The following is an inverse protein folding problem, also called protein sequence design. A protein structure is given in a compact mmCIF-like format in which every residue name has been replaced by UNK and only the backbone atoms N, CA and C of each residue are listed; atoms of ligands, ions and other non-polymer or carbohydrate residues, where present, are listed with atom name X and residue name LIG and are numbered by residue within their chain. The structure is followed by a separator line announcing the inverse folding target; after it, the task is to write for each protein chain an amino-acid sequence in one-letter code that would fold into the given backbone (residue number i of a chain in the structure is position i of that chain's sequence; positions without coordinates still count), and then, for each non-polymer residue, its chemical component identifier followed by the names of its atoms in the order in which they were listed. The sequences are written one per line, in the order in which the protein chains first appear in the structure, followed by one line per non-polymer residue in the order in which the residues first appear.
data_IF_005427417300
#
_entry.id   IF_005427417300
#
_cell.length_a   1.000
_cell.length_b   1.000
_cell.length_c   1.000
_cell.angle_alpha   90.00
_cell.angle_beta   90.00
_cell.angle_gamma   90.00
#
_symmetry.space_group_name_H-M   'P 1'
#
loop_
_entity.id
_entity.type
_entity.pdbx_description
1 polymer ?
#
# COMPACT_ATOMS: atom_id res chain seq x y z
N UNK A 1 -17.66 7.12 -79.54
CA UNK A 1 -18.71 8.20 -79.69
C UNK A 1 -17.80 9.06 -79.39
N UNK A 2 -17.51 10.56 -80.33
CA UNK A 2 -16.55 11.25 -80.12
C UNK A 2 -17.70 12.24 -79.64
N UNK A 3 -17.89 13.08 -78.50
CA UNK A 3 -18.48 14.29 -78.40
C UNK A 3 -18.44 15.29 -79.60
N UNK A 4 -19.36 16.05 -79.62
CA UNK A 4 -18.87 17.46 -80.69
C UNK A 4 -18.06 18.36 -79.54
N UNK A 5 -17.64 19.66 -79.89
CA UNK A 5 -16.86 20.52 -79.21
C UNK A 5 -18.37 21.06 -78.70
N UNK A 6 -19.70 21.50 -79.41
CA UNK A 6 -20.90 22.01 -78.85
C UNK A 6 -20.83 21.12 -77.84
N UNK A 7 -21.52 19.91 -77.73
CA UNK A 7 -21.68 19.05 -76.53
C UNK A 7 -20.78 19.12 -75.32
N UNK A 8 -19.73 19.12 -75.33
CA UNK A 8 -18.49 19.27 -74.11
C UNK A 8 -18.53 20.84 -73.76
N UNK A 9 -19.04 21.78 -74.10
CA UNK A 9 -19.08 23.32 -74.11
C UNK A 9 -20.52 23.00 -73.34
N UNK A 10 -21.63 22.75 -73.91
CA UNK A 10 -22.47 23.18 -73.11
C UNK A 10 -22.69 22.03 -71.47
N UNK A 11 -22.00 21.14 -71.78
CA UNK A 11 -21.72 20.24 -70.66
C UNK A 11 -20.77 20.74 -69.15
N UNK A 12 -19.61 21.70 -69.70
CA UNK A 12 -19.07 22.54 -68.98
C UNK A 12 -19.89 23.32 -68.40
N UNK A 13 -20.89 24.08 -69.01
CA UNK A 13 -21.55 25.10 -68.74
C UNK A 13 -22.95 24.63 -67.57
N UNK A 14 -23.21 23.73 -67.87
CA UNK A 14 -24.52 22.85 -67.27
C UNK A 14 -23.54 22.28 -65.55
N UNK A 15 -22.38 22.35 -65.96
CA UNK A 15 -21.70 21.55 -64.73
C UNK A 15 -21.30 22.46 -63.62
N UNK A 16 -20.75 23.91 -64.49
CA UNK A 16 -20.47 25.42 -63.71
C UNK A 16 -21.93 25.57 -63.06
N UNK A 17 -23.10 25.41 -63.74
CA UNK A 17 -24.31 25.47 -62.96
C UNK A 17 -24.64 25.17 -62.09
N UNK A 18 -24.08 23.84 -61.57
CA UNK A 18 -24.28 23.19 -60.72
C UNK A 18 -23.17 22.70 -59.73
N UNK A 19 -22.00 23.41 -59.58
CA UNK A 19 -21.09 23.20 -59.12
C UNK A 19 -21.12 23.98 -57.93
N UNK A 20 -20.45 23.30 -56.84
CA UNK A 20 -20.26 23.90 -55.59
C UNK A 20 -19.65 25.23 -55.60
N UNK A 21 -20.08 26.80 -54.81
CA UNK A 21 -18.96 27.56 -55.08
C UNK A 21 -17.72 27.45 -54.28
N UNK A 22 -18.14 26.57 -53.38
CA UNK A 22 -16.47 26.48 -52.55
C UNK A 22 -16.33 25.67 -52.86
N UNK A 23 -14.33 25.05 -52.66
CA UNK A 23 -14.10 23.92 -52.94
C UNK A 23 -14.38 23.26 -51.78
N UNK A 24 -14.58 23.57 -50.45
CA UNK A 24 -14.83 23.15 -49.59
C UNK A 24 -15.57 21.89 -49.20
N UNK A 25 -16.99 22.11 -50.27
CA UNK A 25 -18.23 21.63 -50.73
C UNK A 25 -17.85 20.01 -51.33
N UNK A 26 -16.89 20.30 -52.33
CA UNK A 26 -16.20 19.40 -53.40
C UNK A 26 -15.94 17.79 -52.80
N UNK A 27 -15.13 17.97 -51.43
CA UNK A 27 -14.42 17.04 -50.45
C UNK A 27 -15.67 16.50 -49.27
N UNK A 28 -16.44 15.46 -49.55
CA UNK A 28 -17.40 15.15 -48.53
C UNK A 28 -16.89 14.35 -47.55
N UNK A 29 -15.72 15.65 -46.49
CA UNK A 29 -15.00 15.25 -45.39
C UNK A 29 -15.71 15.54 -44.11
N UNK A 30 -17.10 14.97 -43.39
CA UNK A 30 -17.92 15.07 -42.46
C UNK A 30 -17.22 16.78 -41.59
N UNK A 31 -18.26 17.80 -41.86
CA UNK A 31 -17.80 18.84 -41.39
C UNK A 31 -17.94 18.06 -39.38
N UNK A 32 -16.72 18.39 -39.24
CA UNK A 32 -16.97 18.11 -37.51
C UNK A 32 -17.69 19.37 -37.04
N UNK A 33 -19.03 18.80 -36.58
CA UNK A 33 -19.38 19.93 -35.79
C UNK A 33 -18.49 21.08 -34.94
N UNK A 34 -18.91 22.70 -35.62
CA UNK A 34 -18.34 23.35 -35.20
C UNK A 34 -18.68 23.12 -33.47
N UNK A 35 -17.64 22.76 -32.40
CA UNK A 35 -18.31 22.65 -31.41
C UNK A 35 -17.42 21.51 -30.45
N UNK A 36 -17.74 20.61 -31.19
CA UNK A 36 -16.60 19.22 -30.96
C UNK A 36 -15.58 19.35 -31.02
N UNK A 37 -14.45 20.05 -30.37
CA UNK A 37 -13.42 20.25 -30.01
C UNK A 37 -12.67 18.65 -29.39
N UNK A 38 -12.80 17.64 -30.66
CA UNK A 38 -11.67 16.46 -30.63
C UNK A 38 -10.80 16.72 -29.18
N UNK A 39 -12.09 15.77 -27.99
CA UNK A 39 -10.79 16.15 -27.11
C UNK A 39 -9.61 15.23 -27.41
N UNK A 40 -8.77 16.47 -27.26
CA UNK A 40 -7.60 15.55 -27.85
C UNK A 40 -6.44 14.25 -27.40
N UNK A 41 -7.47 13.84 -26.46
CA UNK A 41 -7.07 12.76 -25.24
C UNK A 41 -8.16 11.36 -25.18
N UNK A 42 -9.64 11.98 -26.01
CA UNK A 42 -10.37 10.92 -25.66
C UNK A 42 -10.14 9.43 -26.04
N UNK A 43 -8.85 9.31 -26.91
CA UNK A 43 -8.48 7.96 -27.23
C UNK A 43 -7.25 7.45 -26.27
N UNK A 44 -6.78 8.05 -25.92
CA UNK A 44 -5.66 7.64 -24.44
C UNK A 44 -6.68 7.32 -23.80
N UNK A 45 -7.95 7.55 -23.24
CA UNK A 45 -8.66 7.02 -21.46
C UNK A 45 -9.26 5.84 -21.72
N UNK A 46 -8.97 5.38 -23.00
CA UNK A 46 -9.58 4.03 -23.41
C UNK A 46 -8.21 3.01 -23.35
N UNK A 47 -6.94 3.53 -23.18
CA UNK A 47 -6.25 2.29 -22.93
C UNK A 47 -6.14 1.47 -21.38
N UNK A 48 -7.33 0.54 -21.35
CA UNK A 48 -7.46 -0.14 -20.20
C UNK A 48 -6.07 -1.04 -19.95
N UNK A 49 -5.83 -1.78 -21.07
CA UNK A 49 -4.60 -2.34 -21.16
C UNK A 49 -3.49 -1.75 -20.32
N UNK A 50 -2.87 -0.53 -20.49
CA UNK A 50 -1.91 0.30 -19.63
C UNK A 50 -2.08 -0.35 -18.18
N UNK A 51 -3.50 -0.13 -17.56
CA UNK A 51 -3.97 0.31 -16.45
C UNK A 51 -3.91 -1.40 -16.10
N UNK A 52 -3.92 -2.07 -16.65
CA UNK A 52 -3.72 -3.56 -16.60
C UNK A 52 -2.69 -4.30 -16.36
N UNK A 53 -1.55 -3.69 -17.47
CA UNK A 53 -0.39 -4.20 -17.09
C UNK A 53 0.13 -3.36 -15.79
N UNK A 54 -0.26 -2.25 -15.34
CA UNK A 54 0.09 -1.44 -13.88
C UNK A 54 -0.17 -2.32 -12.64
N UNK A 55 -1.40 -3.04 -12.95
CA UNK A 55 -2.02 -3.26 -11.93
C UNK A 55 -1.69 -5.18 -12.01
N UNK A 56 -0.55 -5.30 -12.69
CA UNK A 56 -0.15 -7.16 -12.91
C UNK A 56 0.16 -7.37 -11.50
N UNK A 57 0.02 -8.29 -11.12
CA UNK A 57 0.59 -8.81 -9.46
C UNK A 57 1.77 -9.15 -9.54
N UNK A 58 2.80 -8.14 -9.53
CA UNK A 58 4.30 -8.38 -9.14
C UNK A 58 4.83 -8.30 -7.95
N UNK A 59 5.47 -9.49 -7.55
CA UNK A 59 5.78 -9.68 -6.28
C UNK A 59 5.17 -10.82 -5.89
N UNK A 60 6.08 -11.92 -5.15
CA UNK A 60 6.08 -12.91 -4.47
C UNK A 60 6.34 -14.19 -5.57
N UNK A 61 5.81 -14.39 -6.41
CA UNK A 61 5.66 -15.70 -7.51
C UNK A 61 6.51 -15.95 -8.90
N UNK A 62 7.28 -15.34 -8.98
CA UNK A 62 7.99 -15.46 -10.69
C UNK A 62 9.32 -15.64 -10.43
N UNK A 63 9.91 -15.96 -9.13
CA UNK A 63 11.45 -16.82 -9.12
C UNK A 63 12.31 -15.78 -9.82
N UNK A 64 12.09 -14.72 -10.58
CA UNK A 64 12.75 -13.60 -10.54
C UNK A 64 13.48 -12.71 -9.01
N UNK A 65 14.69 -12.52 -9.08
CA UNK A 65 15.36 -11.59 -8.10
C UNK A 65 14.04 -10.34 -8.52
N UNK A 66 13.96 -10.26 -7.44
CA UNK A 66 12.88 -8.42 -7.65
C UNK A 66 13.86 -7.57 -7.29
N UNK A 67 14.22 -7.49 -8.95
CA UNK A 67 15.05 -5.44 -9.08
C UNK A 67 13.60 -4.89 -8.58
N UNK A 68 14.28 -3.53 -7.64
CA UNK A 68 13.66 -2.75 -7.33
C UNK A 68 12.72 -2.75 -8.34
N UNK A 69 11.11 -2.01 -7.84
CA UNK A 69 9.83 -1.56 -8.97
C UNK A 69 10.35 -0.02 -9.58
N UNK A 70 10.58 -0.38 -10.59
CA UNK A 70 10.55 1.09 -11.69
C UNK A 70 9.94 1.80 -10.99
N UNK A 71 10.69 3.20 -10.49
CA UNK A 71 9.35 3.79 -9.87
C UNK A 71 8.73 4.57 -10.79
N UNK A 72 7.52 4.73 -11.59
CA UNK A 72 7.06 5.37 -12.48
C UNK A 72 7.60 6.89 -12.82
N UNK A 73 8.65 6.86 -13.36
CA UNK A 73 8.59 8.55 -13.93
C UNK A 73 8.25 9.36 -15.02
N UNK A 74 6.89 8.45 -15.54
CA UNK A 74 6.12 8.95 -16.33
C UNK A 74 5.17 10.02 -15.98
N UNK A 75 5.18 11.28 -16.46
CA UNK A 75 4.08 12.06 -15.83
C UNK A 75 3.00 11.73 -16.86
N UNK A 76 2.52 10.59 -17.27
CA UNK A 76 1.04 10.64 -17.91
C UNK A 76 0.05 10.96 -17.24
N UNK A 77 -0.17 12.29 -16.65
CA UNK A 77 -1.75 12.64 -16.45
C UNK A 77 -2.64 12.64 -17.13
N UNK A 78 -3.55 12.03 -17.53
CA UNK A 78 -4.52 12.16 -18.29
C UNK A 78 -5.71 12.94 -17.81
N UNK A 79 -5.62 13.21 -16.80
CA UNK A 79 -6.78 14.79 -16.13
C UNK A 79 -6.27 16.64 -16.34
N UNK A 80 -7.30 17.12 -17.16
CA UNK A 80 -7.06 18.00 -17.56
C UNK A 80 -6.79 18.92 -15.61
N UNK A 81 -5.16 19.60 -15.58
CA UNK A 81 -5.78 20.28 -14.43
C UNK A 81 -6.69 21.04 -13.76
N UNK A 82 -7.77 20.67 -12.62
CA UNK A 82 -8.04 20.91 -12.25
C UNK A 82 -8.09 21.51 -11.12
N UNK A 83 -7.39 22.33 -10.61
CA UNK A 83 -7.09 22.75 -9.37
C UNK A 83 -7.87 22.97 -8.23
N UNK A 84 -9.00 22.34 -8.41
CA UNK A 84 -9.63 22.51 -7.34
C UNK A 84 -10.21 21.31 -7.02
N UNK A 85 -9.30 20.22 -6.75
CA UNK A 85 -10.12 19.23 -5.74
C UNK A 85 -9.21 19.51 -4.43
N UNK A 86 -10.33 19.37 -3.18
CA UNK A 86 -9.87 19.17 -1.97
C UNK A 86 -8.86 18.71 -1.87
N UNK A 87 -8.03 18.45 -0.95
CA UNK A 87 -6.81 17.10 -0.49
C UNK A 87 -7.99 16.55 -0.04
N UNK A 88 -7.81 15.06 -0.91
CA UNK A 88 -8.73 14.18 -0.49
C UNK A 88 -7.68 13.50 0.84
N UNK A 89 -7.38 13.60 1.76
CA UNK A 89 -7.15 13.31 2.71
C UNK A 89 -6.90 11.44 2.81
N UNK A 90 -6.32 11.09 2.34
CA UNK A 90 -5.81 9.18 1.93
C UNK A 90 -6.39 8.92 3.38
N UNK A 91 -7.45 9.21 4.64
CA UNK A 91 -7.62 8.35 5.57
C UNK A 91 -8.24 7.14 5.13
N UNK A 92 -8.12 6.39 4.00
CA UNK A 92 -8.39 5.09 4.02
C UNK A 92 -7.31 3.57 4.33
N UNK A 93 -6.31 4.55 5.71
CA UNK A 93 -5.87 3.58 6.50
C UNK A 93 -5.58 4.44 7.68
N UNK A 94 -6.44 4.31 8.68
CA UNK A 94 -6.55 4.16 9.84
C UNK A 94 -5.15 3.65 10.41
N UNK A 95 -4.14 4.00 10.31
CA UNK A 95 -2.89 3.63 10.87
C UNK A 95 -3.44 3.44 12.73
N UNK A 96 -3.44 2.07 13.09
CA UNK A 96 -3.54 2.52 14.57
C UNK A 96 -2.27 2.62 15.33
N UNK A 97 -1.92 4.25 15.34
CA UNK A 97 -1.08 4.55 15.83
C UNK A 97 -0.57 4.57 17.22
N UNK A 98 0.21 3.58 17.49
CA UNK A 98 1.09 3.32 19.02
C UNK A 98 1.42 4.65 20.06
N UNK A 99 -0.02 5.37 20.80
CA UNK A 99 0.61 6.61 21.33
C UNK A 99 1.22 5.95 22.53
N UNK A 100 2.61 6.57 22.49
CA UNK A 100 3.33 6.73 24.07
C UNK A 100 3.78 7.79 24.42
N UNK A 101 2.59 8.04 25.63
CA UNK A 101 2.34 6.73 27.26
C UNK A 101 1.31 6.12 25.96
N UNK A 102 0.72 5.31 26.50
CA UNK A 102 -0.49 4.60 26.37
C UNK A 102 -1.80 5.01 26.94
N UNK A 103 -3.13 4.79 26.54
CA UNK A 103 -4.05 5.44 27.53
C UNK A 103 -4.36 4.68 28.84
N UNK A 104 -3.96 3.29 28.52
CA UNK A 104 -4.53 2.50 29.65
C UNK A 104 -3.02 3.16 30.91
N UNK A 105 -1.64 3.81 30.39
CA UNK A 105 -0.91 3.80 31.24
C UNK A 105 -0.96 5.17 31.32
N UNK A 106 -1.61 6.28 31.18
CA UNK A 106 -2.39 7.64 31.32
C UNK A 106 -3.41 7.38 32.33
N UNK A 107 -4.60 6.34 32.09
CA UNK A 107 -5.35 5.87 33.32
C UNK A 107 -4.68 5.68 34.76
N UNK A 108 -3.66 4.96 34.56
CA UNK A 108 -2.75 4.44 35.90
C UNK A 108 -2.44 5.44 36.40
N UNK A 109 -1.65 6.38 35.69
CA UNK A 109 -1.10 7.35 36.08
C UNK A 109 -1.66 8.45 36.24
N UNK A 110 -3.16 8.54 36.12
CA UNK A 110 -4.16 9.71 36.74
C UNK A 110 -5.03 8.94 38.09
N UNK A 111 -4.92 7.47 38.22
CA UNK A 111 -5.79 7.01 38.87
C UNK A 111 -5.30 7.53 40.38
N UNK A 112 -4.12 7.31 41.00
CA UNK A 112 -3.25 7.66 42.14
C UNK A 112 -3.30 9.27 41.92
N UNK A 113 -3.80 10.72 41.41
CA UNK A 113 -4.20 11.72 41.44
C UNK A 113 -5.40 12.51 42.25
N UNK A 114 -5.38 12.84 43.22
CA UNK A 114 -5.82 14.03 43.87
C UNK A 114 -6.55 14.89 43.40
N UNK A 115 -7.84 15.33 43.13
CA UNK A 115 -8.30 16.24 42.18
C UNK A 115 -9.32 16.97 43.05
N UNK A 116 -9.15 18.09 42.84
CA UNK A 116 -10.15 19.35 43.40
C UNK A 116 -11.19 19.73 42.20
N UNK A 117 -12.35 19.38 41.61
CA UNK A 117 -13.42 20.06 41.03
C UNK A 117 -13.08 21.57 41.43
N UNK A 118 -13.38 22.65 40.59
CA UNK A 118 -13.60 23.82 40.67
C UNK A 118 -14.30 24.08 39.54
N UNK A 119 -15.68 24.16 39.69
CA UNK A 119 -16.81 24.66 38.95
C UNK A 119 -16.09 26.43 38.36
N UNK A 120 -16.46 26.35 37.13
CA UNK A 120 -15.93 27.60 36.52
C UNK A 120 -16.53 28.93 37.22
N UNK A 121 -15.49 30.08 37.82
CA UNK A 121 -16.53 31.26 37.91
C UNK A 121 -17.95 32.07 36.79
N UNK A 122 -19.11 31.91 37.32
CA UNK A 122 -19.34 32.85 35.82
C UNK A 122 -18.95 33.93 35.51
N UNK A 123 -18.13 33.65 34.78
CA UNK A 123 -17.56 35.24 33.49
C UNK A 123 -19.08 35.28 33.54
N UNK A 124 -19.49 36.65 33.68
CA UNK A 124 -20.76 37.55 33.77
C UNK A 124 -21.23 37.30 32.14
N UNK A 125 -21.82 36.96 31.93
CA UNK A 125 -22.33 36.45 30.03
C UNK A 125 -22.59 37.89 29.65
N UNK A 126 -21.90 38.50 28.67
CA UNK A 126 -22.37 40.07 27.94
C UNK A 126 -23.46 39.91 28.14
N UNK A 127 -24.22 41.13 28.86
CA UNK A 127 -25.56 41.77 28.84
C UNK A 127 -26.92 40.64 28.26
N UNK A 128 -26.98 39.55 28.16
CA UNK A 128 -28.22 38.73 28.04
C UNK A 128 -28.51 38.10 28.80
N UNK A 129 -29.34 38.63 29.38
CA UNK A 129 -29.98 37.79 30.81
C UNK A 129 -31.05 36.75 29.82
N UNK A 130 -30.17 35.53 29.68
CA UNK A 130 -30.60 34.14 29.88
C UNK A 130 -31.35 33.74 31.31
N UNK A 131 -32.21 33.00 30.99
CA UNK A 131 -33.20 32.59 31.87
C UNK A 131 -32.16 31.95 33.24
N UNK A 132 -31.75 32.12 34.28
CA UNK A 132 -31.30 31.36 35.21
C UNK A 132 -31.46 29.86 35.43
N UNK A 133 -32.34 29.47 35.02
CA UNK A 133 -32.80 27.98 35.66
C UNK A 133 -32.33 26.96 34.79
N UNK A 134 -31.69 27.21 33.42
CA UNK A 134 -30.73 26.08 32.54
C UNK A 134 -29.74 26.46 32.23
N UNK A 135 -29.06 27.31 33.02
CA UNK A 135 -27.18 27.66 32.85
C UNK A 135 -26.62 26.47 33.95
N UNK A 136 -27.08 25.91 34.97
CA UNK A 136 -26.71 25.26 36.07
C UNK A 136 -25.95 24.06 35.58
N UNK A 137 -26.58 23.43 34.37
CA UNK A 137 -26.78 22.13 34.06
C UNK A 137 -25.56 21.46 32.88
N UNK A 138 -24.88 22.96 32.14
CA UNK A 138 -23.84 23.14 31.52
C UNK A 138 -22.53 23.39 32.03
N UNK A 139 -22.14 23.46 33.57
CA UNK A 139 -20.72 24.28 33.53
C UNK A 139 -20.22 23.16 33.82
N UNK A 140 -18.82 23.65 33.09
CA UNK A 140 -17.67 22.96 32.84
C UNK A 140 -17.00 22.73 34.17
N UNK A 141 -16.65 21.31 34.68
CA UNK A 141 -16.04 21.57 36.09
C UNK A 141 -14.59 20.83 35.74
N UNK A 142 -14.07 21.92 36.02
CA UNK A 142 -12.21 21.69 35.70
C UNK A 142 -11.63 20.86 37.16
N UNK A 143 -10.88 19.81 36.68
CA UNK A 143 -10.22 18.88 37.15
C UNK A 143 -8.96 19.66 37.75
N UNK A 144 -8.83 20.58 38.87
CA UNK A 144 -7.49 20.73 39.32
C UNK A 144 -6.72 19.65 40.24
N UNK A 145 -5.55 19.93 39.59
CA UNK A 145 -4.41 18.20 40.48
C UNK A 145 -4.36 18.87 41.80
N UNK A 146 -4.41 18.25 43.05
CA UNK A 146 -4.05 18.98 44.51
C UNK A 146 -3.08 17.89 44.94
N UNK A 147 -2.86 17.12 44.93
CA UNK A 147 -1.89 15.81 45.49
C UNK A 147 -1.78 15.02 45.05
N UNK A 148 -0.83 14.48 45.26
CA UNK A 148 -0.31 12.80 44.31
C UNK A 148 0.88 13.70 44.10
N UNK A 149 1.99 12.31 42.85
CA UNK A 149 3.13 12.37 42.40
C UNK A 149 3.41 13.48 41.74
N UNK A 150 3.09 15.11 41.30
CA UNK A 150 3.07 16.25 40.59
C UNK A 150 3.94 17.03 41.27
N UNK A 151 4.95 17.19 40.00
CA UNK A 151 5.83 18.38 40.09
C UNK A 151 5.00 19.30 39.20
N UNK A 152 5.96 20.98 40.11
CA UNK A 152 5.62 21.92 39.50
C UNK A 152 6.26 23.30 39.42
N UNK A 153 6.49 23.78 37.71
CA UNK A 153 7.52 24.62 37.12
C UNK A 153 6.67 25.53 37.29
N UNK A 154 8.00 27.01 37.09
CA UNK A 154 7.35 28.16 36.07
C UNK A 154 7.66 28.36 34.58
N UNK A 155 6.83 28.99 34.20
CA UNK A 155 6.97 29.58 32.60
C UNK A 155 6.47 30.93 32.97
N UNK A 156 7.29 31.74 31.81
CA UNK A 156 7.50 33.17 32.18
C UNK A 156 7.09 33.27 31.12
N UNK A 157 5.87 34.38 30.56
CA UNK A 157 4.89 34.71 29.44
C UNK A 157 5.67 35.61 28.61
N UNK A 158 5.02 36.38 27.74
CA UNK A 158 5.73 36.80 27.16
C UNK A 158 5.80 38.81 27.83
N UNK A 159 4.48 38.39 28.54
CA UNK A 159 4.91 39.59 29.52
C UNK A 159 5.85 39.83 30.57
N UNK A 160 6.81 38.70 30.70
CA UNK A 160 7.59 38.23 31.77
C UNK A 160 6.84 38.51 33.16
N UNK A 161 5.75 37.77 33.48
CA UNK A 161 5.43 37.17 34.62
C UNK A 161 5.62 35.63 34.59
N UNK A 162 5.47 35.41 36.24
CA UNK A 162 5.81 34.01 36.53
C UNK A 162 4.61 33.41 36.77
N UNK A 163 4.15 32.34 35.79
CA UNK A 163 2.97 31.20 35.81
C UNK A 163 3.17 29.98 36.77
N UNK A 164 2.89 29.51 37.19
CA UNK A 164 2.89 28.03 37.90
C UNK A 164 2.04 27.18 36.90
N UNK A 165 2.92 26.30 36.26
CA UNK A 165 2.58 24.98 35.33
C UNK A 165 3.09 23.89 35.55
N UNK A 166 2.36 22.85 35.57
CA UNK A 166 2.20 21.19 36.08
C UNK A 166 3.42 20.97 35.20
N UNK A 167 4.65 20.59 35.30
CA UNK A 167 5.79 19.84 34.90
C UNK A 167 5.96 17.89 35.02
N UNK A 168 5.27 17.60 35.85
CA UNK A 168 5.11 16.22 35.79
C UNK A 168 3.61 15.79 36.41
N UNK A 169 2.92 15.08 36.22
CA UNK A 169 2.06 13.80 36.65
C UNK A 169 2.41 12.00 36.94
N UNK A 170 3.02 12.07 37.84
CA UNK A 170 3.32 10.53 37.81
C UNK A 170 4.49 10.35 36.44
N UNK A 171 4.44 9.69 35.44
CA UNK A 171 5.02 9.12 34.26
C UNK A 171 4.99 10.07 33.86
N UNK A 172 4.45 10.65 33.39
CA UNK A 172 3.78 12.00 32.65
C UNK A 172 5.03 13.23 32.38
N UNK A 173 5.23 13.64 31.67
CA UNK A 173 5.82 14.86 31.77
C UNK A 173 4.98 15.81 30.57
N UNK A 174 5.17 16.93 31.07
CA UNK A 174 4.59 18.26 30.23
C UNK A 174 5.94 19.63 29.74
N UNK A 175 5.70 19.92 28.97
CA UNK A 175 6.68 21.04 28.90
C UNK A 175 6.44 22.35 29.30
N UNK A 176 7.02 23.27 30.06
CA UNK A 176 7.32 24.13 30.74
C UNK A 176 7.42 25.57 29.75
N UNK A 177 7.59 25.16 28.20
CA UNK A 177 7.52 26.35 27.20
C UNK A 177 9.23 26.37 26.50
N UNK A 178 9.74 25.78 27.64
CA UNK A 178 11.39 25.82 27.45
C UNK A 178 12.34 24.72 26.60
N UNK A 179 10.96 24.08 26.66
CA UNK A 179 11.98 22.13 26.10
C UNK A 179 11.39 22.16 24.58
N UNK A 180 12.61 21.26 23.92
CA UNK A 180 12.63 21.42 22.40
C UNK A 180 12.20 20.04 22.14
N UNK A 181 11.74 19.23 21.22
CA UNK A 181 11.70 18.41 20.66
C UNK A 181 12.05 18.27 19.28
N UNK A 182 12.71 16.80 18.76
CA UNK A 182 13.34 16.97 17.47
C UNK A 182 12.25 16.30 16.50
N UNK A 183 11.84 17.02 15.61
CA UNK A 183 10.31 17.33 15.01
C UNK A 183 10.97 17.39 13.52
N UNK A 184 10.00 16.97 12.46
CA UNK A 184 10.29 16.94 11.13
C UNK A 184 9.80 18.62 10.87
N UNK A 185 10.05 20.01 9.96
CA UNK A 185 9.69 20.80 9.75
C UNK A 185 9.60 21.02 8.18
N UNK A 186 8.89 20.92 7.91
CA UNK A 186 8.75 21.60 5.86
C UNK A 186 9.77 22.99 5.71
N UNK A 187 10.74 22.64 4.65
CA UNK A 187 10.97 24.07 4.82
C UNK A 187 11.51 24.42 3.29
N UNK A 188 10.90 24.97 2.37
CA UNK A 188 11.24 25.11 1.62
C UNK A 188 10.49 23.65 0.58
N UNK A 189 9.68 23.21 0.81
CA UNK A 189 9.17 22.05 0.00
C UNK A 189 9.88 20.70 0.33
N UNK A 190 11.40 21.44 1.42
CA UNK A 190 11.78 19.85 1.80
C UNK A 190 11.73 19.18 2.92
N UNK A 191 11.59 18.43 3.58
CA UNK A 191 11.32 18.12 5.09
C UNK A 191 12.64 17.55 5.91
N UNK A 192 12.75 18.62 6.63
CA UNK A 192 14.59 18.51 7.57
C UNK A 192 13.86 18.48 8.96
N UNK A 193 15.09 17.86 9.60
CA UNK A 193 15.03 17.83 11.00
C UNK A 193 15.18 18.93 11.83
N UNK A 194 14.40 19.49 12.52
CA UNK A 194 14.16 20.71 13.23
C UNK A 194 13.80 20.52 14.95
N UNK A 195 14.61 21.32 15.85
CA UNK A 195 14.09 21.69 17.10
C UNK A 195 13.48 22.32 17.30
N UNK A 196 12.09 22.06 17.70
CA UNK A 196 10.70 22.88 17.37
C UNK A 196 10.68 22.99 19.25
N UNK A 197 10.53 24.17 19.09
CA UNK A 197 9.88 24.69 20.60
C UNK A 197 8.54 24.09 21.12
N UNK A 198 8.27 23.51 22.47
CA UNK A 198 6.66 22.53 22.58
C UNK A 198 6.40 23.81 23.35
N UNK A 199 5.33 24.16 23.08
CA UNK A 199 4.28 25.24 23.73
C UNK A 199 3.49 24.76 25.01
N UNK A 200 3.53 25.52 26.23
CA UNK A 200 3.29 25.08 27.03
C UNK A 200 2.33 24.10 27.62
N UNK A 201 2.68 23.33 28.31
CA UNK A 201 1.13 22.14 28.93
C UNK A 201 1.53 21.31 27.97
N UNK A 202 2.37 21.41 26.46
CA UNK A 202 2.22 20.01 25.77
C UNK A 202 2.96 18.85 26.32
N UNK A 203 2.27 17.71 26.38
CA UNK A 203 2.92 16.65 27.16
C UNK A 203 4.12 15.72 25.57
N UNK A 204 5.18 15.56 27.14
CA UNK A 204 6.50 15.54 25.99
C UNK A 204 6.67 13.43 26.19
N UNK A 205 7.65 13.51 25.34
CA UNK A 205 8.17 12.20 25.17
C UNK A 205 7.04 11.42 24.00
N UNK A 206 6.01 11.85 24.07
CA UNK A 206 5.31 11.24 23.17
C UNK A 206 5.59 11.34 21.50
N UNK A 207 5.73 9.59 21.48
CA UNK A 207 5.91 8.88 20.28
C UNK A 207 5.03 8.36 19.76
N UNK A 208 4.52 9.03 18.63
CA UNK A 208 3.78 8.37 17.60
C UNK A 208 4.61 7.03 16.96
N UNK A 209 4.62 5.92 17.06
CA UNK A 209 5.24 4.91 16.16
C UNK A 209 4.26 4.12 15.66
N UNK A 210 4.41 4.09 14.43
CA UNK A 210 4.28 2.94 13.90
C UNK A 210 5.25 1.98 13.51
N UNK A 211 5.16 1.10 14.31
CA UNK A 211 5.95 0.00 14.62
C UNK A 211 6.92 -0.78 13.14
N UNK A 212 5.86 -0.62 12.45
CA UNK A 212 6.31 -1.56 11.03
C UNK A 212 6.78 -0.87 9.73
N UNK A 213 6.22 0.68 10.10
CA UNK A 213 6.95 1.43 8.82
C UNK A 213 8.45 1.69 9.06
N UNK A 214 8.91 1.59 9.93
CA UNK A 214 10.75 1.53 10.28
C UNK A 214 11.39 0.17 9.64
N UNK A 215 10.90 -0.22 8.99
CA UNK A 215 11.24 -1.89 8.66
C UNK A 215 12.40 -2.34 9.84
N UNK A 216 12.19 -2.16 10.97
CA UNK A 216 13.49 -2.65 11.76
C UNK A 216 13.12 -4.04 12.31
N UNK A 217 13.78 -4.69 12.27
CA UNK A 217 14.75 -5.87 13.22
C UNK A 217 12.80 -6.23 14.15
N UNK A 218 12.35 -7.38 14.12
CA UNK A 218 11.16 -7.86 15.33
C UNK A 218 12.00 -7.09 16.54
N UNK A 219 11.40 -6.49 17.55
CA UNK A 219 11.79 -6.67 18.77
C UNK A 219 12.29 -8.11 19.52
N UNK A 220 13.53 -7.95 19.84
CA UNK A 220 13.65 -9.85 20.31
C UNK A 220 13.09 -9.46 21.81
N UNK A 221 12.50 -8.69 22.78
CA UNK A 221 11.61 -8.64 23.56
C UNK A 221 10.23 -9.19 23.31
N UNK A 222 9.48 -8.63 22.16
CA UNK A 222 8.01 -8.57 21.34
C UNK A 222 8.41 -10.38 21.18
N UNK A 223 8.74 -10.36 19.85
CA UNK A 223 9.16 -12.58 19.45
C UNK A 223 9.76 -13.28 20.75
N UNK A 224 9.68 -12.62 22.23
CA UNK A 224 9.91 -13.76 23.01
C UNK A 224 8.91 -13.65 23.80
N UNK A 225 7.68 -12.92 23.62
CA UNK A 225 6.51 -12.76 24.69
C UNK A 225 5.50 -13.76 23.65
N UNK A 226 5.64 -13.02 22.25
CA UNK A 226 4.61 -13.99 21.56
C UNK A 226 4.99 -15.36 21.68
N UNK A 227 6.17 -15.88 21.77
CA UNK A 227 6.66 -17.12 21.43
C UNK A 227 6.50 -18.40 22.75
N UNK A 228 6.55 -17.14 24.11
CA UNK A 228 6.29 -17.65 25.50
C UNK A 228 4.63 -17.68 25.15
N UNK A 229 3.82 -17.12 24.64
CA UNK A 229 2.21 -17.15 25.11
C UNK A 229 2.10 -18.16 23.84
N UNK A 230 2.87 -19.02 22.54
CA UNK A 230 2.58 -20.02 22.26
C UNK A 230 3.07 -21.33 22.63
N UNK A 231 4.27 -20.59 23.41
CA UNK A 231 4.69 -22.12 24.53
C UNK A 231 4.26 -22.71 25.49
N UNK A 232 2.88 -21.92 26.13
CA UNK A 232 2.43 -22.17 27.31
C UNK A 232 3.40 -21.66 28.47
N UNK A 233 3.98 -21.11 28.27
CA UNK A 233 4.96 -20.31 29.45
C UNK A 233 4.22 -18.88 30.25
N UNK A 234 3.48 -19.26 31.27
CA UNK A 234 3.42 -17.89 32.28
C UNK A 234 4.51 -17.21 32.05
N UNK A 235 4.21 -15.62 31.57
CA UNK A 235 4.51 -14.40 32.08
C UNK A 235 3.86 -13.53 33.42
N UNK A 236 4.58 -12.41 33.78
CA UNK A 236 4.15 -11.82 34.81
C UNK A 236 2.96 -11.22 34.06
N UNK A 237 2.75 -11.06 32.72
CA UNK A 237 1.76 -9.92 32.33
C UNK A 237 1.06 -10.80 31.53
N UNK A 238 1.11 -12.13 31.11
CA UNK A 238 0.32 -13.10 30.16
C UNK A 238 0.02 -14.43 30.97
N UNK A 239 -1.00 -15.03 30.56
CA UNK A 239 -1.19 -16.47 31.07
C UNK A 239 -0.61 -17.33 30.28
N UNK A 240 0.07 -18.37 30.72
CA UNK A 240 0.65 -19.58 30.12
C UNK A 240 -0.52 -19.82 28.98
N UNK A 241 -0.02 -19.63 27.66
CA UNK A 241 -0.81 -19.82 26.33
C UNK A 241 -0.93 -21.04 25.97
N UNK A 242 -1.42 -21.49 24.27
CA UNK A 242 -2.46 -22.46 24.03
C UNK A 242 -1.43 -24.03 24.48
N UNK A 243 -0.54 -24.12 23.76
CA UNK A 243 0.91 -25.52 23.63
C UNK A 243 1.53 -25.34 24.67
N UNK A 244 1.12 -26.66 25.06
CA UNK A 244 2.86 -26.99 26.78
C UNK A 244 3.67 -27.79 25.95
N UNK A 245 4.33 -26.76 24.67
CA UNK A 245 5.12 -27.62 23.91
C UNK A 245 6.32 -27.56 24.11
N UNK A 246 7.45 -27.83 24.19
CA UNK A 246 9.39 -27.71 24.85
C UNK A 246 9.52 -26.92 23.51
N UNK A 247 10.04 -26.19 23.36
CA UNK A 247 10.60 -25.48 22.15
C UNK A 247 12.13 -26.29 21.73
N UNK A 248 12.26 -26.70 20.43
CA UNK A 248 13.12 -27.56 19.63
C UNK A 248 14.88 -26.32 19.98
N UNK A 249 15.51 -27.33 20.90
CA UNK A 249 17.08 -26.36 21.15
C UNK A 249 17.62 -26.60 19.28
N UNK A 250 17.82 -25.42 18.43
CA UNK A 250 18.48 -25.29 17.94
C UNK A 250 19.70 -26.79 17.40
N UNK A 251 19.95 -27.90 16.69
CA UNK A 251 21.11 -28.84 17.24
C UNK A 251 21.87 -27.88 16.25
N UNK A 252 23.03 -28.05 17.15
CA UNK A 252 24.22 -27.00 16.64
C UNK A 252 24.83 -28.20 15.68
N UNK A 253 24.83 -27.79 14.38
CA UNK A 253 25.64 -27.99 13.17
C UNK A 253 26.69 -28.48 13.31
N UNK A 254 27.44 -29.49 13.79
CA UNK A 254 28.89 -29.29 13.83
C UNK A 254 29.49 -28.86 12.69
N UNK A 255 30.29 -27.78 13.04
CA UNK A 255 30.91 -26.96 11.88
C UNK A 255 31.85 -28.02 10.80
N UNK A 256 31.32 -28.48 10.08
CA UNK A 256 32.18 -29.25 9.36
C UNK A 256 31.84 -28.98 7.44
N UNK A 257 32.84 -28.97 6.59
CA UNK A 257 32.55 -28.97 5.12
C UNK A 257 31.88 -30.49 4.85
N UNK A 258 30.65 -30.69 4.97
CA UNK A 258 29.94 -31.97 4.56
C UNK A 258 29.45 -31.67 3.14
N UNK A 259 30.40 -31.81 2.29
CA UNK A 259 30.05 -31.75 0.52
C UNK A 259 28.76 -32.79 0.54
N UNK A 260 27.70 -31.32 0.27
CA UNK A 260 26.10 -32.11 -0.02
C UNK A 260 26.05 -33.12 -1.03
N UNK A 261 26.57 -34.48 -1.02
CA UNK A 261 26.24 -35.66 -1.83
C UNK A 261 24.80 -35.47 -2.40
N UNK A 262 24.57 -35.13 -3.76
CA UNK A 262 23.32 -35.24 -4.12
C UNK A 262 23.00 -36.99 -4.23
N UNK A 263 22.61 -37.40 -3.17
CA UNK A 263 22.40 -39.15 -3.05
C UNK A 263 20.81 -38.98 -3.78
N UNK A 264 20.53 -39.84 -4.37
CA UNK A 264 19.64 -40.56 -5.27
C UNK A 264 18.44 -41.51 -4.04
N UNK A 265 17.36 -41.42 -3.94
CA UNK A 265 16.32 -42.16 -3.30
C UNK A 265 16.46 -43.56 -3.88
N UNK A 266 17.18 -44.18 -4.39
CA UNK A 266 17.67 -45.97 -4.08
C UNK A 266 18.88 -45.54 -3.19
N UNK A 267 19.98 -45.32 -3.94
CA UNK A 267 20.96 -45.25 -2.95
C UNK A 267 20.99 -44.82 -1.45
N UNK A 268 19.94 -43.71 -1.33
CA UNK A 268 19.89 -43.27 0.09
C UNK A 268 19.24 -44.71 1.03
N UNK A 269 18.44 -45.91 0.21
CA UNK A 269 17.84 -46.46 0.81
C UNK A 269 19.03 -47.51 1.01
N UNK A 270 20.00 -47.95 0.00
CA UNK A 270 21.25 -48.78 0.05
C UNK A 270 21.83 -48.71 1.39
N UNK A 271 21.92 -47.16 1.26
CA UNK A 271 23.00 -46.95 2.81
C UNK A 271 22.59 -47.18 3.43
N UNK A 272 21.17 -46.91 4.07
CA UNK A 272 20.51 -47.64 5.12
C UNK A 272 20.76 -48.76 5.57
N UNK A 273 20.35 -49.50 4.57
CA UNK A 273 20.55 -51.45 4.65
C UNK A 273 21.86 -51.80 4.78
N UNK A 274 22.78 -50.82 4.76
CA UNK A 274 23.94 -51.18 4.79
C UNK A 274 24.55 -50.79 5.95
N UNK A 275 23.79 -49.61 6.56
CA UNK A 275 24.50 -49.06 8.22
C UNK A 275 23.95 -49.79 8.68
N UNK A 276 22.53 -50.18 8.53
CA UNK A 276 21.46 -51.50 9.69
C UNK A 276 22.77 -52.67 9.69
N UNK A 277 22.86 -53.31 8.86
CA UNK A 277 23.89 -54.31 8.33
C UNK A 277 24.65 -54.73 9.11
N UNK A 278 26.17 -53.59 9.08
CA UNK A 278 27.01 -52.80 9.70
C UNK A 278 27.11 -52.86 11.14
N UNK A 279 25.35 -52.37 11.90
CA UNK A 279 25.63 -51.94 13.27
C UNK A 279 25.23 -53.04 13.82
N UNK A 280 25.82 -54.04 14.64
CA UNK A 280 25.63 -55.37 15.38
C UNK A 280 24.54 -55.06 16.75
N UNK A 281 24.43 -53.63 17.39
CA UNK A 281 23.77 -52.97 18.27
C UNK A 281 23.07 -51.84 18.18
N UNK A 282 21.86 -51.95 17.80
CA UNK A 282 21.38 -50.71 17.79
C UNK A 282 20.73 -49.67 18.51
N UNK A 283 21.09 -48.52 18.34
CA UNK A 283 21.05 -47.81 19.21
C UNK A 283 19.53 -47.50 19.55
N UNK A 284 19.04 -47.31 21.21
CA UNK A 284 17.81 -47.25 21.52
C UNK A 284 17.26 -46.01 21.27
N UNK A 285 16.11 -46.44 20.56
CA UNK A 285 15.21 -45.81 19.72
C UNK A 285 14.93 -44.36 20.84
N UNK A 286 15.24 -43.07 20.76
CA UNK A 286 14.77 -42.03 22.26
C UNK A 286 13.53 -41.77 21.36
N UNK A 287 12.41 -41.84 21.97
CA UNK A 287 10.76 -41.09 21.67
C UNK A 287 11.22 -39.84 22.21
N UNK A 288 11.64 -38.63 21.80
CA UNK A 288 10.98 -37.17 21.88
C UNK A 288 9.73 -37.02 22.09
N UNK A 289 9.73 -35.87 23.56
CA UNK A 289 7.97 -35.94 24.01
C UNK A 289 7.59 -34.75 22.77
N UNK A 290 6.76 -34.76 22.48
CA UNK A 290 5.98 -34.34 22.31
C UNK A 290 6.45 -32.75 21.79
N UNK A 291 6.41 -32.12 20.75
CA UNK A 291 7.30 -30.64 20.60
C UNK A 291 6.79 -30.12 19.47
N UNK A 292 7.47 -28.74 18.82
CA UNK A 292 7.03 -28.59 17.79
C UNK A 292 8.42 -28.88 16.56
N UNK A 293 8.09 -29.06 15.33
CA UNK A 293 8.79 -29.93 14.46
C UNK A 293 9.95 -29.43 13.86
N UNK A 294 10.14 -27.51 13.68
CA UNK A 294 10.97 -27.08 13.89
C UNK A 294 10.95 -25.75 14.64
N UNK A 295 11.45 -24.75 15.18
CA UNK A 295 10.72 -23.96 15.67
C UNK A 295 11.41 -22.76 14.75
N UNK A 296 10.97 -22.38 14.14
CA UNK A 296 11.05 -20.75 13.85
C UNK A 296 11.30 -19.89 15.07
N UNK A 297 12.20 -19.04 14.69
CA UNK A 297 12.48 -17.35 15.29
C UNK A 297 11.55 -17.10 15.76
N UNK A 298 10.25 -16.94 15.13
CA UNK A 298 8.73 -16.89 15.42
C UNK A 298 7.66 -17.62 15.12
N UNK A 299 7.77 -18.76 16.82
CA UNK A 299 6.61 -19.74 17.14
C UNK A 299 5.52 -18.80 16.49
N UNK A 300 4.41 -17.87 15.95
CA UNK A 300 3.70 -17.16 15.59
C UNK A 300 3.30 -17.74 14.32
N UNK A 301 4.34 -17.93 13.46
CA UNK A 301 4.81 -18.29 12.06
C UNK A 301 4.11 -19.38 11.66
N UNK A 302 4.22 -20.54 12.44
CA UNK A 302 3.43 -21.51 12.76
C UNK A 302 1.41 -21.77 12.19
N UNK A 303 1.28 -20.92 12.81
CA UNK A 303 0.21 -20.66 12.85
C UNK A 303 -0.84 -19.21 12.69
N UNK A 304 -0.38 -18.94 11.08
CA UNK A 304 -1.11 -17.59 10.86
C UNK A 304 -2.54 -17.21 11.03
N UNK A 305 -3.37 -18.80 10.75
CA UNK A 305 -4.40 -18.10 11.69
C UNK A 305 -5.08 -17.89 13.76
N UNK A 306 -4.16 -17.74 13.62
CA UNK A 306 -4.13 -17.77 15.13
C UNK A 306 -3.50 -16.13 16.17
N UNK A 307 -2.68 -16.11 14.57
CA UNK A 307 -2.25 -14.55 15.10
C UNK A 307 -3.21 -12.99 14.52
N UNK A 308 -4.02 -13.04 15.78
CA UNK A 308 -4.95 -11.72 15.60
C UNK A 308 -4.24 -10.35 15.66
N UNK A 309 -3.98 -10.22 14.89
CA UNK A 309 -3.05 -8.68 14.98
C UNK A 309 -4.32 -7.67 15.24
N UNK A 310 -4.45 -6.49 16.01
CA UNK A 310 -5.56 -5.76 16.42
C UNK A 310 -6.67 -5.40 15.56
N UNK A 311 -6.25 -5.03 14.52
CA UNK A 311 -6.99 -4.90 13.47
C UNK A 311 -7.59 -5.28 12.20
N UNK A 312 -8.21 -6.38 12.47
CA UNK A 312 -8.48 -7.34 12.03
C UNK A 312 -8.17 -7.56 10.31
N UNK A 313 -6.84 -7.07 9.78
CA UNK A 313 -6.29 -7.07 8.26
C UNK A 313 -4.86 -7.58 8.55
N UNK A 314 -4.26 -8.09 9.51
CA UNK A 314 -3.54 -8.98 9.17
C UNK A 314 -3.53 -10.44 9.81
N UNK A 315 -4.50 -11.03 9.20
CA UNK A 315 -4.19 -12.44 8.63
C UNK A 315 -2.79 -12.38 7.85
N UNK A 316 -1.97 -13.06 7.44
CA UNK A 316 -0.94 -13.58 6.21
C UNK A 316 -2.53 -13.17 4.80
N UNK A 317 -1.88 -12.58 3.72
CA UNK A 317 -3.10 -12.14 2.92
C UNK A 317 -4.06 -13.97 2.68
N UNK A 318 -5.37 -13.84 2.87
CA UNK A 318 -6.56 -15.19 2.71
C UNK A 318 -5.94 -16.06 1.89
N UNK A 319 -5.07 -18.03 2.02
CA UNK A 319 -5.70 -18.16 1.18
C UNK A 319 -6.25 -18.14 -0.03
N UNK A 320 -7.36 -17.73 0.12
CA UNK A 320 -8.10 -17.46 -0.57
C UNK A 320 -8.29 -16.03 -2.02
N UNK A 321 -7.25 -14.62 -0.94
CA UNK A 321 -6.49 -13.94 -1.78
C UNK A 321 -5.28 -14.47 -2.40
N UNK A 322 -4.87 -14.89 -1.95
CA UNK A 322 -3.40 -15.54 -2.59
C UNK A 322 -3.47 -16.43 -3.74
N UNK A 323 -4.59 -16.99 -3.75
CA UNK A 323 -5.37 -17.65 -5.03
C UNK A 323 -6.05 -17.07 -6.05
N UNK A 324 -6.69 -16.27 -5.41
CA UNK A 324 -7.18 -15.01 -6.56
C UNK A 324 -5.97 -14.38 -7.05
N UNK A 325 -4.98 -14.00 -6.86
CA UNK A 325 -3.67 -13.33 -7.18
C UNK A 325 -3.23 -13.84 -7.92
N UNK A 326 -2.87 -15.17 -7.79
CA UNK A 326 -2.27 -16.90 -8.50
C UNK A 326 -3.02 -16.86 -9.63
N UNK A 327 -4.32 -17.23 -9.55
CA UNK A 327 -5.35 -17.11 -10.61
C UNK A 327 -5.21 -15.97 -11.53
N UNK A 328 -5.19 -14.93 -11.22
CA UNK A 328 -5.82 -13.17 -12.22
C UNK A 328 -3.70 -13.13 -12.69
N UNK A 329 -3.13 -13.83 -12.14
CA UNK A 329 -1.70 -13.84 -12.73
C UNK A 329 -1.68 -15.08 -13.51
N UNK A 330 -2.20 -16.06 -13.48
CA UNK A 330 -1.94 -17.08 -14.63
C UNK A 330 -2.86 -16.86 -15.73
N UNK A 331 -3.58 -15.97 -15.39
CA UNK A 331 -5.02 -15.48 -16.56
C UNK A 331 -4.10 -14.36 -17.28
N UNK A 332 -3.65 -13.42 -16.66
CA UNK A 332 -2.74 -12.24 -17.10
C UNK A 332 -1.59 -13.23 -17.90
N UNK A 333 -0.80 -13.84 -17.69
CA UNK A 333 0.27 -14.83 -18.04
C UNK A 333 -0.05 -15.14 -19.84
N UNK A 334 -1.37 -15.99 -19.58
CA UNK A 334 -2.30 -16.31 -20.67
C UNK A 334 -2.65 -15.11 -21.94
N UNK A 335 -3.28 -14.46 -21.25
CA UNK A 335 -3.91 -13.06 -22.39
C UNK A 335 -2.36 -12.50 -22.37
N UNK A 336 -0.80 -12.62 -21.92
CA UNK A 336 0.46 -12.43 -22.81
C UNK A 336 0.73 -13.01 -23.86
N UNK A 337 1.01 -14.41 -23.80
CA UNK A 337 0.73 -15.10 -25.06
C UNK A 337 0.02 -15.33 -25.81
N UNK A 338 -0.98 -15.31 -26.07
CA UNK A 338 -1.93 -14.87 -26.73
C UNK A 338 -1.77 -13.84 -27.52
N UNK A 339 -0.86 -12.32 -26.93
CA UNK A 339 -0.39 -11.46 -28.06
C UNK A 339 0.96 -11.60 -28.80
N UNK A 340 0.57 -10.73 -29.64
CA UNK A 340 2.24 -10.34 -30.54
C UNK A 340 3.41 -10.02 -29.33
N UNK A 341 4.27 -11.04 -29.49
CA UNK A 341 5.58 -10.23 -29.18
C UNK A 341 6.04 -8.58 -29.06
N UNK A 342 5.54 -8.21 -30.29
CA UNK A 342 6.17 -7.27 -30.16
C UNK A 342 5.02 -5.76 -29.78
N UNK A 343 3.92 -6.08 -29.67
CA UNK A 343 2.97 -5.20 -28.55
C UNK A 343 3.37 -5.35 -26.75
N UNK A 344 3.71 -6.80 -26.69
CA UNK A 344 3.68 -6.67 -25.66
C UNK A 344 5.40 -6.20 -25.23
N UNK A 345 6.04 -5.75 -25.70
CA UNK A 345 7.25 -5.16 -25.66
C UNK A 345 6.87 -3.27 -25.92
N UNK A 346 5.34 -2.86 -26.12
CA UNK A 346 5.18 -1.90 -26.75
C UNK A 346 4.48 -1.63 -25.30
N UNK A 347 3.48 -2.16 -24.71
CA UNK A 347 2.96 -2.25 -23.76
C UNK A 347 4.69 -1.53 -21.98
N UNK A 348 5.37 -2.79 -22.41
CA UNK A 348 6.81 -2.91 -21.45
C UNK A 348 7.25 -1.36 -21.31
N UNK A 349 7.98 -1.30 -22.75
CA UNK A 349 8.58 0.15 -22.65
C UNK A 349 7.54 1.48 -22.52
N UNK A 350 6.30 1.12 -22.66
CA UNK A 350 4.92 2.26 -22.17
C UNK A 350 5.08 2.67 -20.46
N UNK A 351 5.48 1.49 -20.20
CA UNK A 351 5.71 1.49 -18.69
C UNK A 351 6.72 2.49 -17.96
N UNK A 352 7.78 2.49 -18.98
CA UNK A 352 9.51 3.46 -18.48
C UNK A 352 9.19 4.10 -19.11
N UNK A 353 8.84 4.65 -20.44
CA UNK A 353 8.58 6.19 -21.15
C UNK A 353 8.06 6.84 -20.49
N UNK A 354 8.51 7.83 -20.60
CA UNK A 354 8.48 9.51 -20.24
C UNK A 354 7.47 9.72 -20.97
N UNK A 355 7.84 9.53 -22.12
CA UNK A 355 6.58 10.85 -23.35
C UNK A 355 5.70 9.75 -24.16
N UNK A 356 5.08 9.76 -25.47
CA UNK A 356 4.71 9.06 -26.27
C UNK A 356 5.67 9.30 -27.47
N UNK A 357 6.74 10.75 -27.64
CA UNK A 357 7.57 11.07 -28.21
C UNK A 357 9.01 9.79 -27.97
N UNK A 358 9.37 9.25 -27.07
CA UNK A 358 10.19 8.09 -26.95
C UNK A 358 9.67 6.96 -27.11
N UNK A 359 8.49 6.54 -27.36
CA UNK A 359 7.77 5.31 -27.50
C UNK A 359 7.86 5.14 -29.00
N UNK A 360 7.97 6.26 -30.09
CA UNK A 360 8.31 6.44 -31.38
C UNK A 360 9.65 6.41 -31.85
N UNK A 361 10.41 6.94 -30.76
CA UNK A 361 11.68 6.78 -30.96
C UNK A 361 12.46 5.85 -30.79
N UNK A 362 11.95 4.84 -30.08
CA UNK A 362 12.42 3.39 -30.07
C UNK A 362 12.02 2.64 -30.73
N UNK A 363 11.53 3.11 -32.00
CA UNK A 363 11.32 1.85 -33.29
C UNK A 363 11.40 2.97 -34.44
N UNK A 364 12.38 4.01 -34.49
CA UNK A 364 13.47 4.49 -35.01
C UNK A 364 12.53 5.71 -36.02
N UNK A 365 11.15 6.32 -35.57
CA UNK A 365 10.29 7.23 -35.44
C UNK A 365 11.33 9.20 -34.87
N UNK A 366 11.22 9.89 -36.25
CA UNK A 366 11.65 11.30 -35.65
C UNK A 366 10.35 12.04 -35.29
N UNK A 367 10.96 13.35 -34.34
CA UNK A 367 10.26 14.60 -34.77
C UNK A 367 8.49 14.26 -34.14
N UNK A 368 7.64 14.94 -34.78
CA UNK A 368 6.05 15.15 -34.91
C UNK A 368 5.80 13.96 -35.00
N UNK A 369 6.66 12.95 -36.34
CA UNK A 369 5.96 11.81 -36.24
C UNK A 369 6.29 10.87 -35.43
N UNK A 370 7.15 10.98 -34.21
CA UNK A 370 7.10 10.00 -33.63
C UNK A 370 6.36 10.20 -32.55
N UNK A 371 5.77 11.07 -31.90
CA UNK A 371 4.82 11.23 -31.24
C UNK A 371 3.09 10.41 -32.13
N UNK A 372 3.05 10.05 -32.98
CA UNK A 372 1.76 10.13 -34.06
C UNK A 372 1.91 8.23 -33.96
N UNK A 373 2.76 8.04 -34.22
CA UNK A 373 3.53 6.49 -34.10
C UNK A 373 3.52 6.28 -32.90
N UNK A 374 3.80 6.34 -31.77
CA UNK A 374 3.71 6.13 -30.39
C UNK A 374 2.76 5.87 -30.02
N UNK A 375 1.58 6.75 -30.50
CA UNK A 375 -0.18 6.63 -30.05
C UNK A 375 -0.34 5.45 -30.79
N UNK A 376 -0.47 5.54 -32.56
CA UNK A 376 -1.17 4.25 -32.81
C UNK A 376 -0.35 2.95 -32.36
N UNK A 377 0.56 2.84 -32.18
CA UNK A 377 1.34 1.81 -31.72
C UNK A 377 1.14 1.57 -30.32
N UNK A 378 0.57 2.41 -29.07
CA UNK A 378 -0.11 2.15 -28.39
C UNK A 378 -1.55 1.83 -28.53
N UNK A 379 -2.28 2.33 -29.30
CA UNK A 379 -3.64 1.98 -29.22
C UNK A 379 -3.69 0.18 -29.72
N UNK A 380 -2.74 0.25 -31.05
CA UNK A 380 -2.89 -1.27 -32.16
C UNK A 380 -2.88 -2.13 -31.07
N UNK A 381 -1.39 -1.63 -29.58
CA UNK A 381 -1.33 -3.41 -28.42
C UNK A 381 -2.53 -3.48 -27.73
N UNK A 382 -2.99 -2.21 -27.37
CA UNK A 382 -4.52 -2.25 -26.82
C UNK A 382 -5.39 -2.89 -27.63
N UNK A 383 -6.06 -2.52 -28.38
CA UNK A 383 -6.82 -3.57 -29.47
C UNK A 383 -6.40 -5.09 -29.26
N UNK A 384 -4.99 -5.28 -29.90
CA UNK A 384 -4.67 -6.75 -29.46
C UNK A 384 -4.69 -7.26 -27.89
N UNK A 385 -4.46 -6.66 -27.17
CA UNK A 385 -5.03 -7.26 -25.88
C UNK A 385 -6.10 -7.19 -25.57
N UNK A 386 -7.11 -6.16 -25.74
CA UNK A 386 -8.74 -6.75 -25.95
C UNK A 386 -9.12 -7.64 -26.71
N UNK A 387 -8.74 -7.88 -28.02
CA UNK A 387 -8.69 -8.80 -28.88
C UNK A 387 -8.65 -10.11 -27.79
N UNK A 388 -6.83 -10.73 -27.68
CA UNK A 388 -6.91 -11.73 -26.71
C UNK A 388 -7.70 -12.21 -25.10
N UNK A 389 -7.93 -10.51 -24.76
CA UNK A 389 -8.94 -10.94 -23.09
C UNK A 389 -10.08 -11.80 -24.08
N UNK A 390 -10.45 -11.44 -25.69
CA UNK A 390 -11.97 -11.74 -25.70
C UNK A 390 -11.95 -12.73 -26.05
N UNK A 391 -11.13 -13.50 -27.00
CA UNK A 391 -10.63 -14.62 -27.75
C UNK A 391 -11.02 -15.41 -26.40
N UNK A 392 -10.01 -15.51 -25.45
CA UNK A 392 -10.31 -16.59 -24.43
C UNK A 392 -11.71 -16.63 -23.54
N UNK A 393 -12.68 -15.74 -23.82
CA UNK A 393 -14.05 -15.78 -23.75
C UNK A 393 -14.67 -16.62 -24.06
N UNK A 394 -14.29 -16.97 -25.54
CA UNK A 394 -15.03 -17.75 -26.54
C UNK A 394 -14.41 -18.93 -26.23
N UNK A 395 -13.23 -19.24 -26.07
CA UNK A 395 -12.91 -20.46 -25.84
C UNK A 395 -13.52 -21.26 -24.86
N UNK A 396 -13.11 -20.50 -23.51
CA UNK A 396 -14.16 -21.12 -22.32
C UNK A 396 -15.16 -21.56 -22.62
N UNK A 397 -16.23 -20.81 -23.46
CA UNK A 397 -17.99 -21.01 -23.76
C UNK A 397 -17.60 -22.36 -24.62
N UNK A 398 -17.22 -22.66 -25.62
CA UNK A 398 -17.04 -23.90 -26.39
C UNK A 398 -16.68 -25.05 -25.48
N UNK A 399 -15.60 -25.14 -24.79
CA UNK A 399 -15.10 -25.73 -23.87
C UNK A 399 -16.38 -26.52 -22.84
N UNK A 400 -17.15 -25.75 -22.28
CA UNK A 400 -18.35 -25.88 -21.33
C UNK A 400 -19.65 -26.50 -22.04
N UNK A 401 -19.50 -26.69 -23.54
CA UNK A 401 -20.88 -26.99 -24.09
C UNK A 401 -20.41 -28.71 -24.34
N UNK A 402 -18.89 -29.15 -24.46
CA UNK A 402 -18.72 -30.55 -24.48
C UNK A 402 -18.08 -31.38 -23.37
N UNK A 403 -18.94 -31.11 -22.14
CA UNK A 403 -18.40 -32.06 -21.22
C UNK A 403 -20.44 -32.88 -21.47
N UNK A 404 -20.54 -34.54 -22.34
CA UNK A 404 -21.80 -35.17 -22.04
C UNK A 404 -21.54 -35.65 -20.25
N UNK A 405 -22.81 -35.21 -19.87
CA UNK A 405 -22.88 -35.97 -18.40
C UNK A 405 -22.40 -36.82 -18.60
N UNK A 406 -21.76 -38.41 -17.96
CA UNK A 406 -22.16 -39.57 -18.49
C UNK A 406 -22.06 -39.95 -16.78
#
# INVERSE_FOLDING_TARGET
MTRSTEEHRNAIEAWRATAPTDDIELWEKPKKAKGEKSRRHRGLAELSALLEFYRRPVGVAEGVPSEELPTVKSNWRLSPANDNKVQEEGCGREKAFEYIPSLAMIERSLKDVDVFERPEPVMLSDGHQMPLWNSAAHREVHANPVAGDIEYGYHIDDCGKRHKTIVRIGRLRFSNGNQTEKGLKLVMGEVVEAEIAMPVGAMLGCREKATRDKGSVADPVEVALSNHYFAGRPTENMPGGLFQAKKPRRVKRKAGPEERRNITKAEARQMLADAIANTPVMPEVKRCPTGFPAGPTQLAQLWPGLVKVATGDSGSQGWEDVYSERAEAEEFAKWLQGMKDEHVQTLTQAMSARSLQELGESRGYSGKYAIAAGRRLLVAANDNFQEAKKNRINCLTLCTEYTPLV
#
